data_IF_672084520790
#
_entry.id   IF_672084520790
#
_cell.length_a   1.000
_cell.length_b   1.000
_cell.length_c   1.000
_cell.angle_alpha   90.00
_cell.angle_beta   90.00
_cell.angle_gamma   90.00
#
_symmetry.space_group_name_H-M   'P 1'
#
loop_
_entity.id
_entity.type
_entity.pdbx_description
1 polymer ?
#
# COMPACT_ATOMS: atom_id res chain seq x y z
N UNK A 1 -20.54 22.89 -25.02
CA UNK A 1 -20.09 23.14 -23.91
C UNK A 1 -19.00 23.12 -24.20
N UNK A 2 -18.23 24.64 -24.49
CA UNK A 2 -16.75 25.52 -25.33
C UNK A 2 -15.73 24.54 -24.44
N UNK A 3 -15.14 23.48 -24.77
CA UNK A 3 -13.74 23.55 -24.00
C UNK A 3 -12.65 24.76 -23.39
N UNK A 4 -12.79 25.24 -22.09
CA UNK A 4 -12.17 26.38 -21.53
C UNK A 4 -10.74 26.68 -22.09
N UNK A 5 -10.82 27.38 -22.42
CA UNK A 5 -9.00 27.91 -22.59
C UNK A 5 -8.18 27.48 -21.40
N UNK A 6 -7.49 26.46 -21.83
CA UNK A 6 -6.04 25.77 -20.39
C UNK A 6 -4.94 27.21 -20.84
N UNK A 7 -4.80 27.91 -19.72
CA UNK A 7 -4.25 28.34 -19.77
C UNK A 7 -2.62 27.90 -19.63
N UNK A 8 -1.56 27.68 -19.99
CA UNK A 8 -0.07 27.31 -19.75
C UNK A 8 0.89 28.45 -19.68
N UNK A 9 1.39 27.57 -18.26
CA UNK A 9 2.09 28.54 -17.76
C UNK A 9 3.69 28.53 -18.36
N UNK A 10 4.60 29.03 -17.90
CA UNK A 10 6.10 28.93 -18.66
C UNK A 10 6.77 27.72 -18.18
N UNK A 11 6.27 26.54 -17.48
CA UNK A 11 6.68 25.64 -16.89
C UNK A 11 5.94 24.56 -17.56
N UNK A 12 4.74 24.51 -18.86
CA UNK A 12 4.45 23.82 -19.81
C UNK A 12 5.18 23.53 -21.00
N UNK A 13 6.01 22.17 -20.76
CA UNK A 13 6.34 22.59 -22.36
C UNK A 13 5.85 21.97 -23.28
N UNK A 14 5.59 22.62 -24.53
CA UNK A 14 4.79 22.10 -25.93
C UNK A 14 6.39 21.45 -26.66
N UNK A 15 6.01 20.84 -27.47
CA UNK A 15 7.03 20.18 -28.00
C UNK A 15 6.34 20.14 -29.52
N UNK A 16 6.72 21.12 -30.31
CA UNK A 16 7.17 21.25 -31.53
C UNK A 16 8.01 20.92 -32.77
N UNK A 17 7.34 20.28 -33.51
CA UNK A 17 8.16 19.81 -34.26
C UNK A 17 9.56 20.78 -34.94
N UNK A 18 9.73 21.52 -34.76
CA UNK A 18 10.61 22.10 -35.88
C UNK A 18 11.90 22.87 -34.73
N UNK A 19 11.62 22.51 -33.45
CA UNK A 19 12.41 23.12 -32.63
C UNK A 19 13.35 22.49 -31.11
N UNK A 20 13.78 21.20 -31.88
CA UNK A 20 14.27 20.37 -30.70
C UNK A 20 15.10 21.41 -30.19
N UNK A 21 15.26 22.03 -29.47
CA UNK A 21 15.79 22.75 -27.82
C UNK A 21 16.16 21.98 -27.62
N UNK A 22 16.77 21.09 -27.06
CA UNK A 22 17.74 19.86 -26.04
C UNK A 22 16.94 20.70 -24.50
N UNK A 23 15.77 20.27 -24.30
CA UNK A 23 15.51 20.46 -22.69
C UNK A 23 16.08 19.58 -21.96
N UNK A 24 17.23 20.00 -21.10
CA UNK A 24 17.99 19.82 -20.27
C UNK A 24 16.82 19.10 -19.16
N UNK A 25 16.23 18.05 -19.03
CA UNK A 25 15.27 17.58 -18.20
C UNK A 25 16.28 16.71 -16.68
N UNK A 26 16.30 17.70 -15.62
CA UNK A 26 16.95 17.09 -14.78
C UNK A 26 15.61 16.98 -13.61
N UNK A 27 16.26 15.88 -13.24
CA UNK A 27 15.19 15.16 -12.23
C UNK A 27 13.79 14.92 -12.54
N UNK A 28 13.94 13.57 -13.04
CA UNK A 28 12.55 12.99 -13.81
C UNK A 28 11.92 12.55 -12.04
N UNK A 29 10.75 12.69 -11.80
CA UNK A 29 10.31 12.34 -10.50
C UNK A 29 8.61 11.73 -10.93
N UNK A 30 8.16 10.65 -10.53
CA UNK A 30 7.39 9.63 -10.53
C UNK A 30 6.74 10.02 -9.22
N UNK A 31 5.53 10.81 -9.30
CA UNK A 31 4.56 10.31 -7.76
C UNK A 31 4.79 8.44 -7.29
N UNK A 32 3.90 8.57 -6.34
CA UNK A 32 3.33 7.06 -6.47
C UNK A 32 1.54 7.30 -7.12
N UNK A 33 1.31 6.15 -8.00
CA UNK A 33 -0.04 5.95 -8.64
C UNK A 33 -0.48 4.70 -8.28
N UNK A 34 -1.94 4.98 -8.42
CA UNK A 34 -2.54 3.53 -8.78
C UNK A 34 -3.28 2.92 -9.31
N UNK A 35 -3.24 1.61 -9.22
CA UNK A 35 -3.35 0.82 -10.19
C UNK A 35 -4.22 -0.31 -9.92
N UNK A 36 -5.65 -0.12 -10.23
CA UNK A 36 -7.09 -0.42 -9.79
C UNK A 36 -6.71 -2.26 -9.87
N UNK A 37 -7.20 -2.83 -8.86
CA UNK A 37 -7.10 -3.78 -9.11
C UNK A 37 -8.88 -4.62 -8.73
N UNK A 38 -9.25 -6.35 -8.80
CA UNK A 38 -10.52 -6.55 -8.70
C UNK A 38 -11.03 -6.50 -7.16
N UNK A 39 -10.22 -6.34 -5.69
CA UNK A 39 -10.52 -5.77 -4.85
C UNK A 39 -10.07 -4.66 -4.02
N UNK A 40 -8.18 -4.52 -4.72
CA UNK A 40 -7.85 -3.36 -4.08
C UNK A 40 -6.89 -2.87 -4.81
N UNK A 41 -6.01 -1.60 -4.53
CA UNK A 41 -5.39 -0.76 -5.23
C UNK A 41 -3.75 -1.60 -5.18
N UNK A 42 -3.03 -1.60 -6.10
CA UNK A 42 -1.55 -2.02 -6.06
C UNK A 42 -0.75 -0.41 -6.41
N UNK A 43 -0.25 -0.07 -5.37
CA UNK A 43 0.25 1.47 -5.77
C UNK A 43 1.70 0.85 -6.27
N UNK A 44 2.48 1.73 -6.91
CA UNK A 44 3.45 1.67 -8.04
C UNK A 44 4.20 3.28 -7.87
N UNK A 45 5.55 3.17 -8.09
CA UNK A 45 6.39 4.06 -8.62
C UNK A 45 7.44 4.32 -9.14
N UNK A 46 7.79 4.75 -10.12
CA UNK A 46 9.36 4.61 -11.18
C UNK A 46 10.24 5.54 -10.16
N UNK A 47 11.33 4.76 -10.28
CA UNK A 47 12.41 5.25 -9.26
C UNK A 47 13.64 5.64 -11.25
N UNK A 48 14.49 6.73 -10.67
CA UNK A 48 15.53 7.14 -12.22
C UNK A 48 16.55 6.29 -11.75
N UNK A 49 17.14 5.54 -10.63
CA UNK A 49 17.70 5.00 -10.72
C UNK A 49 18.93 6.00 -10.22
N UNK A 50 20.11 5.79 -9.78
CA UNK A 50 21.35 6.66 -9.71
C UNK A 50 22.60 5.76 -9.78
N UNK A 51 23.60 6.40 -9.36
CA UNK A 51 25.12 6.04 -9.96
C UNK A 51 25.43 4.81 -8.68
N UNK A 52 24.71 4.14 -8.04
CA UNK A 52 25.04 2.82 -7.71
C UNK A 52 23.80 2.37 -7.82
N UNK A 53 22.39 2.37 -8.58
CA UNK A 53 21.87 1.42 -8.46
C UNK A 53 20.31 1.87 -10.20
N UNK A 54 20.19 1.24 -10.62
CA UNK A 54 19.20 1.07 -11.65
C UNK A 54 18.09 1.26 -11.56
N UNK A 55 17.47 1.95 -12.53
CA UNK A 55 16.27 2.17 -12.01
C UNK A 55 15.16 1.05 -11.98
N UNK A 56 14.23 1.21 -11.55
CA UNK A 56 13.51 0.24 -11.02
C UNK A 56 12.27 1.06 -10.69
N UNK A 57 10.84 0.03 -10.54
CA UNK A 57 9.71 -0.02 -9.98
C UNK A 57 9.68 -0.44 -8.86
N UNK A 58 8.97 0.67 -7.87
CA UNK A 58 8.63 0.32 -6.15
C UNK A 58 7.48 -0.25 -5.96
N UNK A 59 6.57 -1.56 -6.16
CA UNK A 59 5.71 -1.88 -6.10
C UNK A 59 4.88 -1.97 -4.27
N UNK A 60 4.14 -1.74 -4.16
CA UNK A 60 3.53 -1.44 -3.03
C UNK A 60 1.88 -1.64 -2.89
N UNK A 61 1.76 -3.17 -2.19
CA UNK A 61 0.21 -3.79 -1.76
C UNK A 61 0.34 -4.29 -0.44
N UNK A 62 -0.72 -4.49 -0.29
CA UNK A 62 -1.38 -5.83 0.84
C UNK A 62 -1.80 -7.48 -0.05
N UNK A 63 -1.41 -7.95 -0.09
CA UNK A 63 -1.31 -9.47 -1.03
C UNK A 63 -2.40 -9.99 -1.16
N UNK A 64 -3.10 -9.94 0.74
CA UNK A 64 -4.09 -10.19 1.09
C UNK A 64 -5.35 -9.35 0.57
N UNK A 65 -5.32 -8.55 0.55
CA UNK A 65 -6.38 -7.33 -0.07
C UNK A 65 -6.08 -7.68 -1.49
N UNK A 66 -5.10 -7.81 -2.46
CA UNK A 66 -4.89 -7.70 -3.79
C UNK A 66 -5.92 -9.18 -4.08
N UNK A 67 -6.06 -10.07 -3.44
CA UNK A 67 -6.11 -11.82 -3.25
C UNK A 67 -7.83 -11.67 -2.82
N UNK A 68 -8.36 -11.29 -2.12
CA UNK A 68 -9.76 -11.31 -1.21
C UNK A 68 -10.11 -9.96 -0.78
N UNK A 69 -9.84 -8.85 -0.84
CA UNK A 69 -10.16 -7.68 -0.42
C UNK A 69 -9.83 -7.44 1.16
N UNK A 70 -9.72 -8.22 1.98
CA UNK A 70 -8.98 -8.03 3.19
C UNK A 70 -7.99 -8.81 3.63
N UNK A 71 -7.13 -7.47 4.65
CA UNK A 71 -6.37 -7.96 5.99
C UNK A 71 -6.73 -9.07 6.99
N UNK A 72 -7.54 -9.72 6.86
CA UNK A 72 -8.30 -10.52 7.97
C UNK A 72 -7.85 -11.79 7.94
N UNK A 73 -7.47 -12.72 6.45
CA UNK A 73 -6.99 -13.83 6.65
C UNK A 73 -5.94 -13.47 5.73
N UNK A 74 -5.67 -14.88 5.24
CA UNK A 74 -4.10 -14.67 4.11
C UNK A 74 -3.35 -16.10 4.12
N UNK A 75 -2.60 -15.61 3.05
CA UNK A 75 -1.67 -16.74 2.93
C UNK A 75 0.15 -16.83 3.52
N UNK A 76 0.78 -17.76 3.74
CA UNK A 76 1.86 -17.49 4.36
C UNK A 76 2.79 -17.88 3.28
N UNK A 77 2.59 -18.62 2.26
CA UNK A 77 3.11 -18.99 0.64
C UNK A 77 3.62 -16.92 0.11
N UNK A 78 4.78 -17.03 0.33
CA UNK A 78 5.66 -15.72 -0.05
C UNK A 78 5.35 -15.83 -1.73
N UNK A 79 5.11 -16.53 -2.22
CA UNK A 79 5.66 -16.73 -3.45
C UNK A 79 3.92 -16.51 -4.54
N UNK A 80 3.27 -16.53 -3.46
CA UNK A 80 1.87 -16.66 -4.07
C UNK A 80 1.52 -14.81 -3.59
N UNK A 81 2.39 -14.26 -2.74
CA UNK A 81 1.74 -13.32 -2.50
C UNK A 81 2.83 -12.27 -3.38
N UNK A 82 3.70 -12.23 -4.09
CA UNK A 82 4.73 -11.63 -4.87
C UNK A 82 3.92 -12.21 -6.09
N UNK A 83 3.60 -13.04 -6.62
CA UNK A 83 2.97 -13.64 -7.97
C UNK A 83 1.74 -12.69 -7.84
N UNK A 84 0.56 -12.14 -6.66
CA UNK A 84 -0.25 -11.75 -7.04
C UNK A 84 -0.23 -9.85 -7.21
N UNK A 85 1.37 -9.52 -6.85
CA UNK A 85 1.37 -8.01 -7.03
C UNK A 85 1.93 -7.74 -8.60
N UNK A 86 2.86 -8.74 -8.79
CA UNK A 86 3.21 -8.86 -10.04
C UNK A 86 1.95 -8.64 -11.21
N UNK A 87 1.03 -9.82 -11.03
CA UNK A 87 0.09 -10.23 -11.93
C UNK A 87 -0.64 -8.91 -11.80
N UNK A 88 -1.05 -8.28 -10.34
CA UNK A 88 -1.87 -7.27 -11.20
C UNK A 88 -1.26 -5.93 -11.25
N UNK A 89 -0.03 -5.89 -11.31
CA UNK A 89 0.88 -4.64 -12.74
C UNK A 89 0.77 -5.25 -13.94
N UNK A 90 1.30 -6.43 -14.29
CA UNK A 90 1.31 -6.83 -15.48
C UNK A 90 0.01 -6.65 -16.65
N UNK A 91 -1.04 -6.98 -15.83
CA UNK A 91 -2.70 -6.39 -16.25
C UNK A 91 -2.71 -5.14 -16.27
N UNK A 92 -2.24 -4.33 -15.81
CA UNK A 92 -2.58 -3.04 -15.52
C UNK A 92 -1.59 -1.98 -16.48
N UNK A 93 -0.32 -2.35 -16.71
CA UNK A 93 0.39 -1.94 -17.10
C UNK A 93 1.57 -2.79 -18.00
N UNK A 94 0.73 -3.81 -18.91
CA UNK A 94 2.04 -4.87 -19.77
C UNK A 94 2.91 -3.89 -20.40
N UNK A 95 2.93 -2.79 -20.95
CA UNK A 95 3.79 -2.45 -22.23
C UNK A 95 5.58 -1.69 -21.16
N UNK A 96 4.84 -1.45 -20.02
CA UNK A 96 6.09 -1.55 -18.72
C UNK A 96 6.37 -2.62 -18.32
N UNK A 97 5.55 -3.79 -18.32
CA UNK A 97 6.29 -4.87 -17.88
C UNK A 97 7.00 -5.88 -18.91
N UNK A 98 6.82 -5.32 -19.86
CA UNK A 98 7.44 -6.12 -20.90
C UNK A 98 8.72 -5.98 -21.03
N UNK A 99 9.37 -4.49 -20.24
CA UNK A 99 10.71 -3.94 -20.39
C UNK A 99 11.34 -3.91 -18.71
N UNK A 100 10.48 -4.55 -17.97
CA UNK A 100 11.03 -5.43 -17.08
C UNK A 100 11.60 -6.32 -16.53
N UNK A 101 12.90 -6.89 -15.76
CA UNK A 101 13.74 -8.05 -15.70
C UNK A 101 12.91 -7.83 -14.27
N UNK A 102 12.60 -9.67 -13.92
CA UNK A 102 11.73 -9.75 -12.95
C UNK A 102 12.44 -10.23 -12.20
N UNK A 103 13.60 -11.28 -12.01
CA UNK A 103 14.52 -12.25 -12.39
C UNK A 103 15.49 -11.47 -10.95
N UNK A 104 15.52 -10.22 -11.10
CA UNK A 104 16.27 -9.38 -10.06
C UNK A 104 15.52 -8.60 -8.82
N UNK A 105 14.30 -8.71 -8.74
CA UNK A 105 13.57 -8.19 -8.31
C UNK A 105 13.42 -8.30 -6.77
N UNK A 106 13.79 -7.72 -5.82
CA UNK A 106 13.99 -7.53 -4.61
C UNK A 106 12.70 -7.13 -3.61
N UNK A 107 12.71 -7.88 -2.80
CA UNK A 107 11.35 -7.65 -1.54
C UNK A 107 12.29 -6.97 -0.47
N UNK A 108 11.99 -5.54 -0.43
CA UNK A 108 12.49 -4.34 0.00
C UNK A 108 11.71 -4.59 1.66
N UNK A 109 10.50 -4.49 1.38
CA UNK A 109 10.18 -5.00 2.99
C UNK A 109 8.82 -5.86 2.87
N UNK A 110 8.71 -6.73 3.98
CA UNK A 110 7.72 -7.77 4.68
C UNK A 110 6.43 -7.75 5.82
N UNK A 111 5.25 -6.88 5.61
CA UNK A 111 4.81 -6.71 7.09
C UNK A 111 3.93 -8.61 7.24
N UNK A 112 4.19 -8.87 8.16
CA UNK A 112 3.85 -9.84 8.35
C UNK A 112 2.66 -9.70 9.37
N UNK A 113 1.13 -10.43 9.27
CA UNK A 113 0.26 -10.05 9.91
C UNK A 113 -0.44 -11.41 10.43
N UNK A 114 -0.56 -11.43 11.71
CA UNK A 114 -1.42 -12.97 12.32
C UNK A 114 -2.04 -12.27 13.48
N UNK A 115 -3.48 -13.69 13.18
CA UNK A 115 -4.94 -12.96 14.09
C UNK A 115 -4.47 -14.15 14.71
N UNK A 116 -5.42 -13.93 16.09
CA UNK A 116 -5.42 -14.56 17.41
C UNK A 116 -7.12 -13.95 17.75
N UNK A 117 -7.90 -15.66 18.34
CA UNK A 117 -9.30 -15.10 18.58
C UNK A 117 -9.30 -15.52 20.28
N UNK A 118 -10.04 -14.51 20.41
CA UNK A 118 -10.46 -14.57 21.72
C UNK A 118 -11.95 -14.52 22.20
N UNK A 119 -12.69 -15.20 23.45
CA UNK A 119 -13.99 -15.28 23.28
C UNK A 119 -14.87 -14.33 23.26
N UNK A 120 -14.13 -13.03 24.14
CA UNK A 120 -15.19 -11.66 24.20
C UNK A 120 -14.05 -10.74 23.49
N UNK A 121 -14.62 -9.39 22.99
CA UNK A 121 -14.11 -8.33 23.88
C UNK A 121 -13.39 -7.67 23.92
N UNK A 122 -13.79 -7.85 25.38
CA UNK A 122 -13.54 -7.23 27.50
C UNK A 122 -12.14 -8.55 27.25
N UNK A 123 -12.15 -9.58 27.01
CA UNK A 123 -11.16 -10.49 26.79
C UNK A 123 -9.60 -9.89 26.32
N UNK A 124 -10.19 -9.63 24.68
CA UNK A 124 -9.80 -8.92 24.01
C UNK A 124 -8.93 -7.38 23.87
N UNK A 125 -9.49 -6.33 24.85
CA UNK A 125 -8.92 -5.39 25.74
C UNK A 125 -7.83 -6.13 26.60
N UNK A 126 -8.61 -6.60 27.44
CA UNK A 126 -7.26 -6.92 28.53
C UNK A 126 -6.10 -7.37 28.17
N UNK A 127 -6.02 -8.24 26.93
CA UNK A 127 -4.79 -8.55 26.29
C UNK A 127 -4.22 -7.59 26.03
N UNK A 128 -4.83 -6.39 25.03
CA UNK A 128 -3.77 -5.40 24.58
C UNK A 128 -3.90 -4.49 25.45
N UNK A 129 -4.28 -4.59 26.96
CA UNK A 129 -3.88 -3.66 27.91
C UNK A 129 -2.55 -4.49 28.69
N UNK A 130 -2.71 -5.61 28.91
CA UNK A 130 -1.78 -6.00 29.64
C UNK A 130 -0.04 -6.13 28.34
N UNK A 131 -0.57 -6.15 27.09
CA UNK A 131 0.82 -6.13 26.23
C UNK A 131 1.31 -4.51 26.29
N UNK A 132 0.41 -3.82 26.25
CA UNK A 132 0.70 -2.33 26.99
C UNK A 132 2.24 -2.83 27.62
N UNK A 133 1.95 -2.86 28.84
CA UNK A 133 3.19 -3.08 29.80
C UNK A 133 4.04 -3.63 30.06
N UNK A 134 4.20 -4.61 28.81
CA UNK A 134 5.35 -5.45 28.15
C UNK A 134 6.23 -4.66 28.14
N UNK A 135 7.67 -4.54 28.50
CA UNK A 135 8.61 -3.96 28.23
C UNK A 135 9.94 -4.62 28.53
N UNK A 136 10.71 -5.35 26.93
CA UNK A 136 12.03 -5.56 27.44
C UNK A 136 12.96 -5.68 25.86
N UNK A 137 13.84 -4.96 26.21
CA UNK A 137 14.99 -4.14 24.79
C UNK A 137 14.38 -3.81 23.58
N UNK A 138 14.18 -4.63 22.46
CA UNK A 138 13.61 -3.60 21.21
C UNK A 138 12.38 -3.37 21.20
N UNK A 139 11.30 -4.64 22.30
CA UNK A 139 10.20 -4.18 22.49
C UNK A 139 9.37 -3.68 23.06
N UNK A 140 10.27 -2.32 23.79
CA UNK A 140 9.33 -1.52 24.98
C UNK A 140 8.46 -1.20 24.45
N UNK A 141 6.63 -1.18 25.32
CA UNK A 141 5.77 -0.73 24.79
C UNK A 141 6.33 1.19 24.57
N UNK A 142 5.59 1.51 23.43
CA UNK A 142 4.89 2.85 23.07
C UNK A 142 3.56 3.37 23.68
N UNK A 143 3.94 4.85 23.81
CA UNK A 143 2.35 5.14 24.52
C UNK A 143 1.84 5.09 23.09
N UNK A 144 0.47 4.68 23.39
CA UNK A 144 -0.66 4.36 22.65
C UNK A 144 -1.79 5.50 22.09
N UNK A 145 -1.86 6.23 21.31
CA UNK A 145 -3.47 7.03 21.98
C UNK A 145 -4.84 6.49 21.22
N UNK A 146 -4.60 5.18 21.07
CA UNK A 146 -5.85 4.01 21.52
C UNK A 146 -6.01 3.24 22.27
N UNK A 147 -7.08 2.45 22.68
CA UNK A 147 -7.81 1.61 23.59
C UNK A 147 -7.54 0.50 22.72
N UNK A 148 -7.59 0.27 21.88
CA UNK A 148 -7.61 -0.74 20.64
C UNK A 148 -5.95 -1.07 20.62
N UNK A 149 -5.29 -0.71 20.81
CA UNK A 149 -4.23 -0.84 20.45
C UNK A 149 -2.99 -0.61 20.96
N UNK A 150 -2.00 -1.57 21.01
CA UNK A 150 -0.43 -1.67 21.32
C UNK A 150 0.57 -1.82 20.63
N UNK A 151 1.76 -0.48 20.53
CA UNK A 151 2.38 -0.38 19.90
C UNK A 151 3.97 -0.78 20.56
N UNK A 152 5.15 -1.49 19.63
CA UNK A 152 6.32 -1.62 20.35
C UNK A 152 7.26 -0.93 19.58
N UNK A 153 8.59 -0.91 19.72
CA UNK A 153 10.17 -0.70 19.19
C UNK A 153 9.54 0.53 18.07
N UNK A 154 8.92 1.57 19.23
CA UNK A 154 9.11 3.21 18.86
C UNK A 154 10.24 3.90 18.16
N UNK A 155 10.51 4.03 17.20
CA UNK A 155 11.73 4.41 16.52
C UNK A 155 13.18 3.43 16.19
N UNK A 156 12.66 2.23 16.46
CA UNK A 156 13.48 1.30 15.79
C UNK A 156 13.67 1.12 14.21
N UNK A 157 14.91 0.55 13.54
CA UNK A 157 15.16 0.29 12.04
C UNK A 157 14.77 -0.55 12.11
N UNK A 158 15.30 -2.16 12.69
CA UNK A 158 15.00 -3.35 12.38
C UNK A 158 13.78 -3.62 12.84
N UNK A 159 12.76 -3.42 14.17
CA UNK A 159 11.60 -4.13 14.61
C UNK A 159 10.39 -3.22 14.89
N UNK A 160 9.39 -3.19 14.30
CA UNK A 160 8.24 -2.38 14.98
C UNK A 160 7.11 -3.25 14.80
N UNK A 161 6.44 -3.41 16.26
CA UNK A 161 5.09 -4.86 16.16
C UNK A 161 3.99 -3.66 16.48
N UNK A 162 2.81 -4.38 16.39
CA UNK A 162 1.57 -3.35 16.26
C UNK A 162 0.10 -4.81 16.95
N UNK A 163 0.09 -4.50 17.89
CA UNK A 163 -1.33 -5.51 18.07
C UNK A 163 -2.48 -4.29 18.54
N UNK A 164 -3.25 -5.13 18.14
CA UNK A 164 -4.90 -4.44 17.61
C UNK A 164 -6.02 -5.14 17.72
N UNK A 165 -7.17 -4.72 17.58
CA UNK A 165 -8.21 -5.29 17.62
C UNK A 165 -9.10 -5.06 16.22
N UNK A 166 -8.49 -5.76 15.29
CA UNK A 166 -9.19 -5.90 14.00
C UNK A 166 -10.52 -6.07 14.11
N UNK A 167 -11.44 -6.10 14.69
CA UNK A 167 -12.71 -6.20 14.56
C UNK A 167 -13.63 -5.00 14.44
N UNK A 168 -12.84 -4.11 15.00
CA UNK A 168 -13.63 -2.48 14.79
C UNK A 168 -13.00 -1.78 13.20
N UNK A 169 -12.11 -2.29 12.74
CA UNK A 169 -11.74 -1.98 11.48
C UNK A 169 -12.89 -2.71 10.39
N UNK A 170 -12.89 -3.94 11.00
CA UNK A 170 -13.82 -4.97 9.75
C UNK A 170 -15.06 -4.05 9.95
N UNK A 171 -15.87 -3.99 11.04
CA UNK A 171 -17.06 -3.37 11.66
C UNK A 171 -17.12 -2.40 10.89
N UNK A 172 -16.67 -1.18 10.50
CA UNK A 172 -16.32 -0.46 9.84
C UNK A 172 -16.40 -0.16 8.21
N UNK A 173 -15.67 -0.60 7.92
CA UNK A 173 -15.60 -1.32 6.38
C UNK A 173 -16.89 -2.03 5.65
N UNK A 174 -17.18 -2.79 6.44
CA UNK A 174 -19.12 -3.58 6.25
C UNK A 174 -20.29 -2.33 6.66
N UNK A 175 -19.97 -1.24 7.90
CA UNK A 175 -21.26 -0.18 7.64
C UNK A 175 -20.79 0.60 6.38
N UNK A 176 -19.54 0.74 5.88
CA UNK A 176 -19.37 1.41 4.62
C UNK A 176 -19.53 1.10 3.68
N UNK A 177 -19.68 -0.41 3.43
CA UNK A 177 -19.87 -1.03 2.35
C UNK A 177 -21.53 -1.65 2.04
N UNK A 178 -22.04 -1.38 3.17
CA UNK A 178 -23.80 -1.49 3.38
C UNK A 178 -23.72 -0.32 3.15
N UNK A 179 -23.72 0.71 3.52
CA UNK A 179 -24.26 1.97 2.79
C UNK A 179 -23.74 2.51 1.36
N UNK A 180 -22.74 2.12 0.87
CA UNK A 180 -22.94 2.46 -0.25
C UNK A 180 -24.04 1.51 -1.12
N UNK A 181 -24.04 0.31 -0.82
CA UNK A 181 -24.68 -0.72 -1.46
C UNK A 181 -26.25 -0.01 -1.20
N UNK A 182 -26.63 0.66 0.04
CA UNK A 182 -28.26 0.88 0.27
C UNK A 182 -28.04 2.31 -1.02
N UNK A 183 -27.62 3.14 -0.96
CA UNK A 183 -27.29 4.11 -2.01
C UNK A 183 -27.38 4.19 -3.38
N UNK A 184 -26.73 2.71 -4.16
CA UNK A 184 -26.96 2.24 -5.36
C UNK A 184 -27.55 1.29 -5.52
N UNK A 185 -28.71 0.55 -5.20
CA UNK A 185 -29.60 -0.15 -5.11
C UNK A 185 -30.56 0.10 -6.34
N UNK A 186 -30.82 1.12 -5.96
CA UNK A 186 -32.10 1.82 -6.84
C UNK A 186 -31.55 2.16 -8.39
N UNK A 187 -30.41 2.29 -8.42
CA UNK A 187 -29.77 2.15 -9.74
C UNK A 187 -29.38 1.44 -10.55
N UNK A 188 -29.69 0.10 -10.05
CA UNK A 188 -29.52 -1.59 -10.56
C UNK A 188 -31.22 -1.80 -10.74
#
# INVERSE_FOLDING_TARGET
>A
MEAGDVTFTTNDYRLDSENITVAEVSALRHPFEALPSSWSTLAFKVRAGGQNYYPYIELKASPAKLLQGHNVFGSCDVMLCIDSLITAFCYAMPDMAEILEFNNAELAQIDCTFSAHLKTESDSRNVIHALRNISNGQTRGAKSAFDTTAYFGKGSRHKRLKAYLKQFELQDQINKAQTKYDKTKSQV
#
